data_IF_160509016676
#
_entry.id   IF_160509016676
#
_cell.length_a   1.000
_cell.length_b   1.000
_cell.length_c   1.000
_cell.angle_alpha   90.00
_cell.angle_beta   90.00
_cell.angle_gamma   90.00
#
_symmetry.space_group_name_H-M   'P 1'
#
loop_
_entity.id
_entity.type
_entity.pdbx_description
1 polymer ?
#
# COMPACT_ATOMS: atom_id res chain seq x y z
N UNK A 1 37.57 11.97 56.78
CA UNK A 1 36.30 11.28 56.04
C UNK A 1 35.58 12.39 55.30
N UNK A 2 35.72 12.46 53.90
CA UNK A 2 34.74 13.14 53.10
C UNK A 2 35.13 14.68 52.97
N UNK A 3 35.68 15.19 52.57
CA UNK A 3 35.08 15.33 50.54
C UNK A 3 33.89 16.60 50.68
N UNK A 4 34.04 17.99 50.37
CA UNK A 4 34.26 18.51 49.04
C UNK A 4 33.42 18.55 47.92
N UNK A 5 32.85 20.23 47.95
CA UNK A 5 31.98 20.76 47.24
C UNK A 5 31.89 21.94 46.34
N UNK A 6 31.65 21.80 45.09
CA UNK A 6 32.69 22.78 43.98
C UNK A 6 32.35 24.11 43.88
N UNK A 7 33.38 24.59 43.26
CA UNK A 7 33.87 25.67 43.07
C UNK A 7 33.15 26.00 41.42
N UNK A 8 32.16 26.94 40.53
CA UNK A 8 32.22 28.43 40.25
C UNK A 8 32.26 28.65 38.85
N UNK A 9 31.54 28.96 37.98
CA UNK A 9 31.67 30.35 37.28
C UNK A 9 31.40 29.81 36.04
N UNK A 10 30.60 30.72 35.11
CA UNK A 10 30.28 32.25 34.24
C UNK A 10 31.56 31.83 32.85
N UNK A 11 30.60 31.69 31.65
CA UNK A 11 30.75 32.54 30.20
C UNK A 11 30.08 31.63 28.79
N UNK A 12 29.27 32.48 28.64
CA UNK A 12 29.24 33.49 27.19
C UNK A 12 29.59 32.94 25.89
N UNK A 13 28.66 32.98 25.13
CA UNK A 13 28.79 33.48 23.75
C UNK A 13 27.55 33.66 22.35
N UNK A 14 27.31 34.37 21.99
CA UNK A 14 26.33 34.60 21.17
C UNK A 14 27.11 35.21 20.10
N UNK A 15 27.15 34.28 18.62
CA UNK A 15 27.62 34.85 17.41
C UNK A 15 26.59 34.31 16.40
N UNK A 16 26.01 35.53 16.09
CA UNK A 16 25.46 34.90 14.04
C UNK A 16 26.45 35.28 13.23
N UNK A 17 25.97 34.20 12.25
CA UNK A 17 26.80 34.20 11.00
C UNK A 17 25.55 33.70 9.83
N UNK A 18 25.03 34.90 9.28
CA UNK A 18 23.79 35.17 8.02
C UNK A 18 24.48 34.71 6.54
N UNK A 19 23.46 34.02 6.14
CA UNK A 19 23.55 34.05 4.29
C UNK A 19 24.20 33.04 3.25
N UNK A 20 23.69 32.90 2.23
CA UNK A 20 24.48 32.66 0.83
C UNK A 20 25.35 31.81 0.30
N UNK A 21 24.71 30.27 -0.37
CA UNK A 21 24.33 30.26 -1.42
C UNK A 21 24.55 28.87 -1.71
N UNK A 22 23.17 28.37 -2.68
CA UNK A 22 22.80 27.82 -4.21
C UNK A 22 22.16 27.43 -4.53
N UNK A 23 21.07 27.98 -4.91
CA UNK A 23 19.70 27.50 -6.11
C UNK A 23 20.11 26.75 -6.81
N UNK A 24 20.39 25.32 -6.38
CA UNK A 24 20.23 23.94 -7.58
C UNK A 24 19.31 24.03 -8.35
N UNK A 25 19.31 24.28 -9.54
CA UNK A 25 18.37 23.40 -10.55
C UNK A 25 17.55 22.19 -10.22
N UNK A 26 16.63 22.42 -10.29
CA UNK A 26 15.73 20.62 -9.89
C UNK A 26 15.56 20.39 -11.45
N UNK A 27 16.03 19.59 -11.39
CA UNK A 27 16.07 18.64 -12.44
C UNK A 27 14.91 17.56 -12.52
N UNK A 28 13.91 17.32 -13.22
CA UNK A 28 12.46 16.70 -13.39
C UNK A 28 12.88 15.39 -13.00
N UNK A 29 12.90 14.73 -11.60
CA UNK A 29 12.25 13.45 -11.14
C UNK A 29 11.54 12.85 -12.04
N UNK A 30 11.62 12.92 -12.79
CA UNK A 30 10.69 11.19 -13.74
C UNK A 30 11.75 10.35 -14.22
N UNK A 31 12.72 9.43 -12.78
CA UNK A 31 12.81 8.34 -12.83
C UNK A 31 11.84 7.61 -12.97
N UNK A 32 11.05 7.06 -14.38
CA UNK A 32 10.17 6.34 -14.53
C UNK A 32 10.10 4.93 -13.49
N UNK A 33 9.08 4.94 -12.05
CA UNK A 33 9.60 3.79 -11.91
C UNK A 33 9.58 2.23 -12.59
N UNK A 34 10.79 1.82 -12.21
CA UNK A 34 11.04 0.24 -12.54
C UNK A 34 9.82 -0.43 -12.28
N UNK A 35 9.38 -0.94 -13.38
CA UNK A 35 8.31 -2.07 -12.04
C UNK A 35 8.86 -3.32 -11.43
N UNK A 36 8.36 -3.13 -10.11
CA UNK A 36 9.07 -4.11 -9.06
C UNK A 36 8.75 -5.52 -9.50
N UNK A 37 9.97 -6.45 -9.82
CA UNK A 37 9.54 -7.03 -10.70
C UNK A 37 8.83 -8.26 -10.16
N UNK A 38 7.90 -8.61 -10.37
CA UNK A 38 7.27 -9.75 -9.58
C UNK A 38 8.14 -11.33 -9.58
N UNK A 39 7.73 -11.90 -8.66
CA UNK A 39 8.57 -13.17 -9.10
C UNK A 39 7.97 -14.14 -10.33
N UNK A 40 9.04 -14.50 -10.66
CA UNK A 40 8.69 -15.16 -12.16
C UNK A 40 7.49 -16.44 -12.13
N UNK A 41 6.52 -16.13 -12.76
CA UNK A 41 4.91 -16.80 -12.37
C UNK A 41 4.57 -16.16 -11.69
N UNK A 42 4.49 -14.89 -11.09
CA UNK A 42 3.27 -13.97 -10.10
C UNK A 42 2.68 -13.24 -11.12
N UNK A 43 1.53 -12.87 -11.06
CA UNK A 43 0.75 -11.62 -11.52
C UNK A 43 -0.04 -10.90 -10.27
N UNK A 44 -0.22 -9.69 -10.61
CA UNK A 44 -0.94 -8.43 -9.56
C UNK A 44 -2.52 -8.80 -9.92
N UNK A 45 -3.17 -8.89 -8.90
CA UNK A 45 -4.78 -9.30 -9.34
C UNK A 45 -5.16 -8.12 -7.93
N UNK A 46 -6.14 -7.51 -8.58
CA UNK A 46 -7.15 -7.14 -7.81
C UNK A 46 -8.65 -8.35 -6.99
N UNK A 47 -8.75 -8.01 -6.14
CA UNK A 47 -9.21 -9.50 -5.20
C UNK A 47 -11.01 -8.39 -5.03
N UNK A 48 -11.47 -8.76 -5.32
CA UNK A 48 -13.14 -7.81 -4.79
C UNK A 48 -13.83 -9.04 -3.86
N UNK A 49 -14.59 -8.56 -2.84
CA UNK A 49 -15.46 -9.86 -2.13
C UNK A 49 -17.00 -9.46 -1.67
N UNK A 50 -18.02 -8.91 -2.89
CA UNK A 50 -18.85 -8.26 -2.69
C UNK A 50 -19.85 -9.51 -1.59
N UNK A 51 -20.70 -8.46 -0.76
CA UNK A 51 -21.63 -9.61 0.31
C UNK A 51 -23.03 -7.53 0.16
N UNK A 52 -23.95 -8.64 0.87
CA UNK A 52 -25.11 -8.06 1.22
C UNK A 52 -24.93 -6.74 2.24
N UNK A 53 -26.10 -5.78 2.42
CA UNK A 53 -25.61 -5.00 3.66
C UNK A 53 -25.64 -6.05 5.09
N UNK A 54 -26.56 -6.98 4.71
CA UNK A 54 -27.27 -8.46 5.77
C UNK A 54 -26.19 -9.15 6.27
N UNK A 55 -25.22 -9.28 5.18
CA UNK A 55 -24.14 -10.09 5.06
C UNK A 55 -22.79 -9.66 6.14
N UNK A 56 -22.97 -8.27 6.21
CA UNK A 56 -21.70 -7.53 6.18
C UNK A 56 -20.95 -7.54 7.47
N UNK A 57 -21.77 -8.11 8.74
CA UNK A 57 -20.97 -8.29 9.74
C UNK A 57 -20.12 -9.97 9.85
N UNK A 58 -20.89 -10.89 9.49
CA UNK A 58 -20.80 -12.50 9.19
C UNK A 58 -19.84 -12.63 8.16
N UNK A 59 -19.76 -11.58 7.43
CA UNK A 59 -18.69 -11.57 6.27
C UNK A 59 -16.98 -11.19 6.84
N UNK A 60 -17.09 -10.05 7.41
CA UNK A 60 -16.19 -9.33 8.52
C UNK A 60 -15.65 -10.53 9.53
N UNK A 61 -16.72 -11.33 10.25
CA UNK A 61 -15.99 -11.99 11.30
C UNK A 61 -15.52 -13.50 10.39
N UNK A 62 -16.39 -13.77 8.97
CA UNK A 62 -15.53 -15.03 8.70
C UNK A 62 -13.96 -14.72 8.04
N UNK A 63 -13.75 -13.30 7.93
CA UNK A 63 -12.14 -12.70 7.46
C UNK A 63 -11.67 -12.45 8.57
N UNK A 64 -12.48 -12.10 9.69
CA UNK A 64 -11.51 -12.10 11.35
C UNK A 64 -10.80 -13.57 11.64
N UNK A 65 -11.50 -14.48 11.19
CA UNK A 65 -11.29 -16.32 11.64
C UNK A 65 -9.48 -16.49 11.15
N UNK A 66 -9.28 -16.34 10.00
CA UNK A 66 -7.93 -16.49 9.52
C UNK A 66 -6.70 -14.86 10.60
N UNK A 67 -5.70 -15.38 11.59
CA UNK A 67 -4.98 -14.05 11.72
C UNK A 67 -4.34 -13.59 10.93
N UNK A 68 -4.39 -12.21 10.51
CA UNK A 68 -4.22 -11.11 9.26
C UNK A 68 -4.68 -11.10 8.58
N UNK A 69 -6.10 -12.46 7.88
CA UNK A 69 -6.70 -12.08 6.45
C UNK A 69 -7.78 -10.83 6.43
N UNK A 70 -8.14 -10.28 7.83
CA UNK A 70 -9.47 -9.01 7.68
C UNK A 70 -8.30 -8.15 7.79
N UNK A 71 -7.36 -7.81 7.76
CA UNK A 71 -5.94 -6.63 8.06
C UNK A 71 -5.45 -6.92 6.45
N UNK A 72 -5.72 -7.53 5.38
CA UNK A 72 -5.25 -7.02 3.91
C UNK A 72 -6.18 -6.43 3.28
N UNK A 73 -7.43 -6.53 3.49
CA UNK A 73 -8.22 -6.59 3.05
C UNK A 73 -8.88 -3.98 3.58
N UNK A 74 -9.22 -3.90 2.31
CA UNK A 74 -9.84 -2.70 2.13
C UNK A 74 -11.47 -2.94 2.40
N UNK A 75 -12.02 -1.88 3.02
CA UNK A 75 -13.46 -2.10 3.29
C UNK A 75 -14.09 -1.12 2.90
N UNK A 76 -15.17 -0.86 1.78
CA UNK A 76 -15.85 -0.20 1.19
C UNK A 76 -17.44 0.03 2.30
N UNK A 77 -17.87 -0.70 3.33
CA UNK A 77 -18.70 -0.91 3.98
C UNK A 77 -19.07 -0.24 4.68
N UNK A 78 -18.49 1.04 5.26
CA UNK A 78 -18.63 2.74 5.87
C UNK A 78 -19.25 3.81 4.64
N UNK A 79 -18.98 3.47 3.86
CA UNK A 79 -19.47 4.24 2.56
C UNK A 79 -20.45 3.60 1.84
N UNK A 80 -21.13 2.28 2.04
CA UNK A 80 -22.18 2.56 1.41
C UNK A 80 -22.03 0.94 0.52
N UNK A 81 -20.79 0.65 0.03
CA UNK A 81 -20.25 -0.41 -1.35
C UNK A 81 -19.94 -1.64 -0.19
N UNK A 82 -20.79 -2.96 -0.03
CA UNK A 82 -20.54 -3.96 0.73
C UNK A 82 -19.43 -4.99 -0.24
N UNK A 83 -18.13 -4.32 0.02
CA UNK A 83 -17.25 -5.12 -1.03
C UNK A 83 -15.82 -4.90 -0.36
N UNK A 84 -14.97 -5.88 0.33
CA UNK A 84 -14.05 -5.91 0.49
C UNK A 84 -13.21 -5.81 -0.73
N UNK A 85 -11.77 -5.20 -1.06
CA UNK A 85 -11.02 -5.05 -1.51
C UNK A 85 -9.57 -5.11 -0.97
N UNK A 86 -8.82 -6.42 -2.16
CA UNK A 86 -7.36 -6.64 -1.78
C UNK A 86 -6.43 -6.50 -2.81
N UNK A 87 -5.38 -6.25 -2.94
CA UNK A 87 -4.43 -6.38 -4.08
C UNK A 87 -3.52 -7.27 -3.55
N UNK A 88 -3.23 -8.48 -4.31
CA UNK A 88 -2.60 -9.31 -4.49
C UNK A 88 -1.59 -10.15 -5.33
N UNK A 89 -0.43 -10.91 -5.05
CA UNK A 89 0.41 -11.51 -5.86
C UNK A 89 -0.07 -13.26 -5.97
N UNK A 90 -0.35 -13.29 -7.27
CA UNK A 90 -0.62 -14.63 -7.29
C UNK A 90 -0.31 -15.24 -8.83
N UNK A 91 -0.18 -16.70 -8.65
CA UNK A 91 -0.06 -16.94 -10.21
C UNK A 91 -1.04 -17.39 -11.14
N UNK A 92 -2.49 -17.20 -10.70
CA UNK A 92 -3.42 -16.77 -11.61
C UNK A 92 -4.90 -16.61 -10.59
N UNK A 93 -6.00 -16.33 -11.51
CA UNK A 93 -7.20 -16.20 -10.81
C UNK A 93 -7.24 -16.42 -9.66
N UNK A 94 -7.80 -18.48 -9.64
CA UNK A 94 -8.11 -19.15 -8.81
C UNK A 94 -7.30 -19.27 -7.45
N UNK A 95 -6.21 -18.67 -7.57
CA UNK A 95 -4.95 -18.77 -6.37
C UNK A 95 -5.16 -17.60 -6.04
N UNK A 96 -5.37 -16.26 -6.54
CA UNK A 96 -5.61 -15.13 -6.00
C UNK A 96 -7.25 -15.22 -4.88
N UNK A 97 -7.91 -15.46 -5.59
CA UNK A 97 -9.27 -15.90 -4.62
C UNK A 97 -9.05 -17.12 -3.32
N UNK A 98 -7.33 -18.07 -3.46
CA UNK A 98 -7.59 -17.94 -2.33
C UNK A 98 -7.43 -17.10 -1.10
N UNK A 99 -6.77 -16.02 -1.11
CA UNK A 99 -7.00 -15.07 0.11
C UNK A 99 -8.45 -14.75 0.65
N UNK A 100 -9.77 -15.26 -0.06
CA UNK A 100 -10.68 -15.07 0.79
C UNK A 100 -10.98 -16.96 1.17
N UNK A 101 -11.81 -16.80 2.29
CA UNK A 101 -12.35 -17.73 2.72
C UNK A 101 -13.29 -18.57 1.93
N UNK A 102 -13.25 -19.60 1.47
CA UNK A 102 -14.07 -20.86 0.64
C UNK A 102 -15.64 -20.34 0.68
N UNK A 103 -15.97 -20.19 1.88
CA UNK A 103 -17.53 -19.72 1.90
C UNK A 103 -18.38 -18.34 0.92
N UNK A 104 -17.06 -17.19 0.43
CA UNK A 104 -17.42 -16.04 0.19
C UNK A 104 -16.64 -16.15 -0.79
N UNK A 105 -16.18 -17.33 -1.85
CA UNK A 105 -15.57 -17.09 -2.81
C UNK A 105 -16.31 -17.17 -4.39
N UNK A 106 -17.62 -17.30 -3.93
CA UNK A 106 -19.02 -17.46 -4.60
C UNK A 106 -19.29 -16.11 -5.37
N UNK A 107 -19.77 -15.29 -4.67
CA UNK A 107 -19.25 -14.00 -5.32
C UNK A 107 -18.12 -12.85 -5.91
N UNK A 108 -17.08 -13.54 -5.49
CA UNK A 108 -15.66 -12.54 -5.68
C UNK A 108 -14.91 -12.77 -6.61
N UNK A 109 -14.23 -11.83 -7.03
CA UNK A 109 -13.44 -11.44 -8.41
C UNK A 109 -12.28 -11.49 -8.29
N UNK A 110 -11.38 -11.77 -9.11
CA UNK A 110 -10.06 -11.80 -9.10
C UNK A 110 -9.57 -11.22 -10.66
N UNK A 111 -9.16 -10.07 -10.76
CA UNK A 111 -9.11 -9.45 -11.71
C UNK A 111 -7.59 -9.10 -11.88
N UNK A 112 -7.07 -9.35 -13.08
CA UNK A 112 -5.49 -9.13 -13.50
C UNK A 112 -5.21 -7.95 -13.51
N UNK A 113 -4.43 -7.25 -12.61
CA UNK A 113 -4.18 -5.52 -12.93
C UNK A 113 -2.93 -5.65 -14.19
N UNK A 114 -2.98 -4.90 -14.82
CA UNK A 114 -1.62 -4.68 -15.84
C UNK A 114 -1.51 -3.23 -16.03
N UNK A 115 -0.09 -2.74 -16.19
CA UNK A 115 0.76 -1.40 -16.35
C UNK A 115 0.47 -1.35 -17.78
N UNK A 116 0.42 -0.10 -18.34
CA UNK A 116 0.35 0.41 -19.64
C UNK A 116 1.38 1.26 -19.96
N UNK A 117 2.43 1.58 -21.02
CA UNK A 117 3.35 2.40 -21.70
C UNK A 117 2.60 3.03 -22.62
N UNK A 118 2.78 4.45 -22.80
CA UNK A 118 2.35 5.34 -23.80
C UNK A 118 2.03 5.05 -24.86
N UNK A 119 3.24 4.30 -25.58
CA UNK A 119 3.42 3.31 -26.63
C UNK A 119 2.38 2.35 -27.04
N UNK A 120 2.03 1.45 -26.22
CA UNK A 120 1.33 0.53 -26.28
C UNK A 120 0.01 1.18 -26.43
N UNK A 121 -0.44 1.90 -25.26
CA UNK A 121 -1.86 3.11 -25.81
C UNK A 121 -1.49 3.86 -27.44
N UNK A 122 -0.68 4.23 -27.54
CA UNK A 122 -0.48 4.69 -29.03
C UNK A 122 -0.91 4.10 -30.29
N UNK A 123 -0.41 2.38 -29.50
CA UNK A 123 -0.22 1.43 -31.25
C UNK A 123 -2.11 0.73 -30.85
N UNK A 124 -2.87 0.65 -29.68
CA UNK A 124 -4.00 0.64 -29.47
C UNK A 124 -5.30 1.44 -30.28
N UNK A 125 -4.73 2.42 -29.94
CA UNK A 125 -5.45 3.36 -31.28
C UNK A 125 -5.40 3.76 -32.42
N UNK A 126 -4.28 2.38 -32.92
CA UNK A 126 -4.21 2.33 -34.53
C UNK A 126 -5.15 1.14 -35.40
N UNK A 127 -5.83 0.30 -34.34
CA UNK A 127 -6.55 -0.54 -34.76
C UNK A 127 -7.51 -0.25 -34.74
#
# INVERSE_FOLDING_TARGET
>A
MHRSTRYVSVRLFVLAIAAITCISISAPLFAGEHPTATKPGMAKFLVESPHTPEECLAALDKMAVAPGTLAKFDWGCMAGDHTGYAIVEAANETAALESIPASMRGGAKAIKLNKFTPEQIKAFHQK
#
